data_IF_079863785948
#
_entry.id   IF_079863785948
#
_cell.length_a   1.000
_cell.length_b   1.000
_cell.length_c   1.000
_cell.angle_alpha   90.00
_cell.angle_beta   90.00
_cell.angle_gamma   90.00
#
_symmetry.space_group_name_H-M   'P 1'
#
loop_
_entity.id
_entity.type
_entity.pdbx_description
1 polymer ?
#
# COMPACT_ATOMS: atom_id res chain seq x y z
N UNK A 1 -0.42 -10.07 13.56
CA UNK A 1 0.42 -10.19 12.14
C UNK A 1 -0.82 -9.99 11.44
N UNK A 2 -1.03 -8.92 10.40
CA UNK A 2 -1.71 -8.55 9.47
C UNK A 2 -1.41 -9.18 8.12
N UNK A 3 -2.12 -9.55 7.19
CA UNK A 3 -1.64 -10.24 6.11
C UNK A 3 -2.68 -9.62 5.33
N UNK A 4 -2.12 -9.04 3.92
CA UNK A 4 -3.47 -8.21 3.19
C UNK A 4 -3.21 -8.31 1.83
N UNK A 5 -4.67 -8.44 0.83
CA UNK A 5 -3.32 -8.45 -0.50
C UNK A 5 -3.91 -6.99 -1.32
N UNK A 6 -3.29 -6.77 -2.44
CA UNK A 6 -3.77 -6.03 -3.26
C UNK A 6 -4.51 -6.53 -4.47
N UNK A 7 -5.74 -5.71 -4.56
CA UNK A 7 -6.77 -6.07 -5.58
C UNK A 7 -5.70 -6.00 -7.24
N UNK A 8 -6.54 -6.44 -7.95
CA UNK A 8 -5.77 -6.51 -9.25
C UNK A 8 -6.47 -5.13 -10.33
N UNK A 9 -7.13 -4.43 -9.48
CA UNK A 9 -7.70 -2.98 -10.18
C UNK A 9 -7.07 -2.59 -12.14
N UNK A 10 -5.63 -2.58 -12.23
CA UNK A 10 -5.35 -2.70 -13.65
C UNK A 10 -5.73 -4.02 -14.31
N UNK A 11 -6.19 -3.24 -15.21
CA UNK A 11 -6.61 -3.95 -16.70
C UNK A 11 -5.85 -4.94 -17.50
N UNK A 12 -4.24 -5.14 -17.10
CA UNK A 12 -3.25 -5.70 -17.03
C UNK A 12 -3.48 -6.85 -16.39
N UNK A 13 -4.03 -6.85 -15.20
CA UNK A 13 -4.38 -7.37 -14.09
C UNK A 13 -5.81 -8.89 -14.06
N UNK A 14 -7.13 -8.00 -14.83
CA UNK A 14 -7.80 -8.74 -15.40
C UNK A 14 -8.38 -9.23 -16.47
N UNK A 15 -7.40 -8.31 -17.39
CA UNK A 15 -8.28 -8.84 -18.51
C UNK A 15 -9.03 -8.21 -19.47
N UNK A 16 -9.24 -7.94 -20.47
CA UNK A 16 -9.86 -7.23 -21.32
C UNK A 16 -11.08 -7.85 -21.48
N UNK A 17 -11.64 -8.99 -21.16
CA UNK A 17 -12.72 -9.60 -21.43
C UNK A 17 -13.54 -9.72 -20.24
N UNK A 18 -13.01 -9.58 -19.02
CA UNK A 18 -13.39 -9.61 -17.97
C UNK A 18 -14.02 -8.47 -17.63
N UNK A 19 -15.27 -8.75 -16.63
CA UNK A 19 -15.84 -7.42 -15.81
C UNK A 19 -15.33 -6.64 -14.24
N UNK A 20 -15.19 -5.44 -14.27
CA UNK A 20 -14.31 -5.09 -13.18
C UNK A 20 -15.40 -5.23 -11.48
N UNK A 21 -16.58 -5.13 -12.26
CA UNK A 21 -17.52 -5.21 -11.03
C UNK A 21 -17.07 -7.18 -10.19
N UNK A 22 -16.73 -7.66 -10.45
CA UNK A 22 -15.94 -8.82 -10.03
C UNK A 22 -14.59 -8.61 -8.86
N UNK A 23 -14.22 -7.52 -9.05
CA UNK A 23 -12.99 -7.18 -7.92
C UNK A 23 -13.98 -7.08 -6.86
N UNK A 24 -15.28 -6.53 -6.99
CA UNK A 24 -15.59 -6.05 -5.82
C UNK A 24 -16.05 -7.80 -4.91
N UNK A 25 -16.73 -8.74 -6.13
CA UNK A 25 -16.59 -10.02 -5.65
C UNK A 25 -15.13 -10.83 -4.91
N UNK A 26 -13.90 -10.48 -5.91
CA UNK A 26 -12.57 -10.61 -4.98
C UNK A 26 -12.31 -10.18 -3.83
N UNK A 27 -12.94 -8.86 -3.17
CA UNK A 27 -12.69 -8.09 -2.30
C UNK A 27 -13.19 -9.01 -1.03
N UNK A 28 -14.78 -9.69 -1.26
CA UNK A 28 -15.22 -10.08 -0.51
C UNK A 28 -14.77 -11.67 -0.40
N UNK A 29 -13.72 -12.28 -1.27
CA UNK A 29 -13.65 -13.56 -1.43
C UNK A 29 -12.29 -13.38 -0.46
N UNK A 30 -11.36 -12.42 -0.53
CA UNK A 30 -10.14 -12.40 0.24
C UNK A 30 -10.33 -12.51 1.54
N UNK A 31 -11.29 -11.65 1.92
CA UNK A 31 -12.07 -11.01 3.34
C UNK A 31 -12.40 -12.61 4.27
N UNK A 32 -13.30 -13.39 3.30
CA UNK A 32 -13.46 -14.71 3.60
C UNK A 32 -12.75 -15.66 3.88
N UNK A 33 -11.64 -16.07 3.12
CA UNK A 33 -10.55 -15.96 3.00
C UNK A 33 -9.60 -16.30 4.25
N UNK A 34 -9.88 -14.93 4.96
CA UNK A 34 -8.98 -14.52 6.04
C UNK A 34 -7.60 -13.62 6.29
N UNK A 35 -8.09 -13.03 5.10
CA UNK A 35 -7.12 -12.01 4.87
C UNK A 35 -7.08 -10.40 5.23
N UNK A 36 -6.74 -9.75 6.07
CA UNK A 36 -7.06 -9.12 7.91
C UNK A 36 -7.19 -7.77 6.77
N UNK A 37 -6.51 -7.61 5.03
CA UNK A 37 -6.96 -5.80 4.70
C UNK A 37 -6.75 -6.26 3.41
N UNK A 38 -7.76 -5.19 2.96
CA UNK A 38 -7.12 -5.27 1.15
C UNK A 38 -7.18 -3.50 0.97
N UNK A 39 -5.99 -3.56 -0.37
CA UNK A 39 -5.49 -2.87 -0.86
C UNK A 39 -5.35 -2.29 -2.30
N UNK A 40 -5.17 -1.60 -2.39
CA UNK A 40 -5.77 -0.78 -3.98
C UNK A 40 -4.67 0.20 -4.62
N UNK A 41 -4.19 0.22 -6.06
CA UNK A 41 -2.66 1.09 -6.10
C UNK A 41 -3.32 1.90 -6.80
N UNK A 42 -2.88 2.92 -6.92
CA UNK A 42 -3.15 4.69 -7.85
C UNK A 42 -1.96 5.09 -8.87
N UNK A 43 -2.68 5.11 -10.02
CA UNK A 43 -1.85 5.69 -10.77
C UNK A 43 -2.83 6.08 -12.34
N UNK A 44 -2.35 6.72 -13.21
CA UNK A 44 -2.84 7.21 -14.61
C UNK A 44 -2.04 6.42 -15.18
N UNK A 45 -0.92 5.79 -15.68
CA UNK A 45 0.02 5.49 -16.38
C UNK A 45 -0.46 4.25 -17.25
N UNK A 46 -1.55 3.35 -16.83
CA UNK A 46 -2.10 2.31 -17.20
C UNK A 46 -3.61 2.23 -16.88
N UNK A 47 -4.46 2.21 -17.88
CA UNK A 47 -6.29 1.85 -17.63
C UNK A 47 -6.43 0.88 -16.02
N UNK A 48 -7.09 1.41 -15.01
CA UNK A 48 -7.56 0.92 -13.97
C UNK A 48 -9.13 1.67 -13.02
N UNK A 49 -9.33 0.65 -12.39
CA UNK A 49 -10.62 1.09 -12.02
C UNK A 49 -9.63 2.17 -10.29
N UNK A 50 -10.48 3.26 -10.84
CA UNK A 50 -9.79 4.49 -9.87
C UNK A 50 -9.71 3.90 -7.94
N UNK A 51 -8.77 4.45 -7.43
CA UNK A 51 -8.67 4.29 -6.15
C UNK A 51 -9.90 3.96 -5.02
N UNK A 52 -9.80 5.59 -4.74
CA UNK A 52 -11.12 5.77 -3.61
C UNK A 52 -12.39 5.50 -4.38
N UNK A 53 -12.69 5.33 -5.57
CA UNK A 53 -13.73 4.62 -6.03
C UNK A 53 -14.14 3.23 -5.63
N UNK A 54 -12.71 2.23 -5.95
CA UNK A 54 -12.84 0.87 -5.67
C UNK A 54 -13.03 0.96 -3.98
N UNK A 55 -12.70 1.63 -2.81
CA UNK A 55 -12.33 1.56 -1.69
C UNK A 55 -13.65 2.12 -1.11
N UNK A 56 -14.59 2.97 -1.95
CA UNK A 56 -15.81 3.14 -1.50
C UNK A 56 -16.86 2.21 -1.89
N UNK A 57 -16.65 1.38 -3.04
CA UNK A 57 -17.10 0.40 -3.64
C UNK A 57 -17.05 -1.29 -2.44
N UNK A 58 -16.19 -1.22 -1.62
CA UNK A 58 -15.77 -2.72 -0.48
C UNK A 58 -16.47 -1.99 0.49
N UNK A 59 -15.93 -0.92 1.28
CA UNK A 59 -16.39 -0.77 2.39
C UNK A 59 -17.94 -0.96 2.78
N UNK A 60 -19.03 -0.92 2.03
CA UNK A 60 -20.03 -1.49 2.53
C UNK A 60 -20.14 -2.81 2.33
N UNK A 61 -20.00 -3.70 1.39
CA UNK A 61 -19.61 -5.03 1.42
C UNK A 61 -18.39 -5.95 1.90
N UNK A 62 -17.73 -5.33 2.85
CA UNK A 62 -16.91 -5.76 3.70
C UNK A 62 -16.98 -5.24 5.53
N UNK A 63 -16.90 -6.22 6.10
CA UNK A 63 -16.82 -6.08 7.50
C UNK A 63 -16.40 -5.80 8.65
N UNK A 64 -14.77 -6.59 8.47
CA UNK A 64 -13.91 -6.31 9.10
C UNK A 64 -12.62 -6.35 8.32
N UNK A 65 -11.94 -6.17 7.46
CA UNK A 65 -10.54 -6.22 6.31
C UNK A 65 -10.79 -4.43 6.72
N UNK A 66 -9.56 -4.35 6.60
CA UNK A 66 -8.71 -2.77 7.00
C UNK A 66 -8.84 -3.10 5.11
N UNK A 67 -9.33 -1.31 5.04
CA UNK A 67 -9.05 -0.66 3.17
C UNK A 67 -8.08 0.19 3.49
N UNK A 68 -7.49 -0.27 1.76
CA UNK A 68 -6.17 0.64 2.14
C UNK A 68 -5.42 1.04 0.60
N UNK A 69 -4.76 2.05 0.75
CA UNK A 69 -3.82 2.33 -0.45
C UNK A 69 -2.73 1.72 -0.35
N UNK A 70 -1.99 1.40 -1.44
CA UNK A 70 -0.92 0.53 -1.69
C UNK A 70 -0.06 1.48 -3.17
N UNK A 71 0.15 2.66 -3.29
CA UNK A 71 -0.12 4.07 -2.36
C UNK A 71 -0.89 5.13 -3.24
N UNK A 72 -1.55 5.60 -2.90
CA UNK A 72 -2.25 6.81 -3.19
C UNK A 72 -1.15 7.42 -3.94
N UNK A 73 -1.24 8.43 -5.22
CA UNK A 73 -0.65 9.68 -5.21
C UNK A 73 -1.48 10.73 -4.90
N UNK A 74 -1.18 11.79 -4.13
CA UNK A 74 -2.24 13.12 -3.63
C UNK A 74 -1.83 13.82 -4.60
N UNK A 75 -1.01 14.05 -5.68
CA UNK A 75 -0.84 14.97 -6.58
C UNK A 75 -1.88 14.67 -8.01
N UNK A 76 -2.13 13.59 -7.94
CA UNK A 76 -3.19 13.40 -8.84
C UNK A 76 -4.82 14.05 -8.64
N UNK A 77 -4.96 14.56 -7.71
CA UNK A 77 -6.30 15.25 -6.90
C UNK A 77 -6.17 16.54 -6.01
N UNK A 78 -7.05 17.31 -6.27
CA UNK A 78 -7.17 18.27 -5.16
C UNK A 78 -6.83 17.99 -3.99
N UNK A 79 -5.73 18.52 -3.22
CA UNK A 79 -5.91 18.41 -1.54
C UNK A 79 -6.77 18.27 -0.46
N UNK A 80 -7.48 19.43 -0.50
CA UNK A 80 -8.97 19.42 0.10
C UNK A 80 -10.00 18.66 -0.32
N UNK A 81 -10.68 18.29 -1.86
CA UNK A 81 -11.27 17.54 -1.85
C UNK A 81 -10.86 15.81 -1.59
N UNK A 82 -9.36 15.56 -1.84
CA UNK A 82 -9.43 14.18 -1.14
C UNK A 82 -9.07 14.44 0.42
N UNK A 83 -9.18 15.56 1.18
CA UNK A 83 -9.35 15.06 2.60
C UNK A 83 -10.51 14.65 2.73
N UNK A 84 -11.79 15.48 2.34
CA UNK A 84 -13.14 14.73 2.32
C UNK A 84 -13.50 13.69 1.41
N UNK A 85 -12.74 13.09 0.69
CA UNK A 85 -13.32 11.63 -0.06
C UNK A 85 -12.39 10.95 0.64
N UNK A 86 -11.57 10.85 1.65
CA UNK A 86 -10.76 9.90 2.51
C UNK A 86 -11.26 9.82 3.88
N UNK A 87 -11.95 10.40 3.99
CA UNK A 87 -12.84 11.16 5.29
C UNK A 87 -14.45 10.27 4.86
N UNK A 88 -15.06 10.56 3.78
CA UNK A 88 -15.92 9.65 3.30
C UNK A 88 -15.80 8.25 3.43
N UNK A 89 -14.88 7.42 2.62
CA UNK A 89 -14.74 6.24 2.48
C UNK A 89 -14.14 5.59 3.95
N UNK A 90 -13.82 6.33 4.93
CA UNK A 90 -13.00 6.18 6.43
C UNK A 90 -14.79 5.99 7.18
N UNK A 91 -15.51 7.12 6.99
CA UNK A 91 -16.95 6.63 7.54
C UNK A 91 -17.75 5.56 6.99
N UNK A 92 -17.72 5.47 5.58
CA UNK A 92 -18.54 4.49 4.74
C UNK A 92 -17.66 3.17 5.64
N UNK A 93 -16.89 2.60 5.77
CA UNK A 93 -15.91 1.70 5.67
C UNK A 93 -15.50 1.51 7.66
N UNK A 94 -16.48 2.39 8.52
CA UNK A 94 -16.66 1.89 9.72
C UNK A 94 -15.72 2.61 10.63
N UNK A 95 -14.51 3.28 10.06
CA UNK A 95 -13.06 3.71 10.81
C UNK A 95 -11.68 2.31 10.03
N UNK A 96 -12.14 1.87 8.80
CA UNK A 96 -11.20 0.74 8.28
C UNK A 96 -10.04 1.17 7.59
N UNK A 97 -10.34 2.41 6.94
CA UNK A 97 -9.51 2.77 6.17
C UNK A 97 -8.00 3.40 6.56
N UNK A 98 -6.94 2.57 5.78
CA UNK A 98 -5.67 3.12 6.43
C UNK A 98 -5.28 3.55 4.58
N UNK A 99 -4.35 5.03 4.59
CA UNK A 99 -3.70 5.80 3.59
C UNK A 99 -2.59 5.63 3.19
N UNK A 100 -1.58 4.43 2.83
CA UNK A 100 -0.48 5.00 1.98
C UNK A 100 -0.24 5.55 1.10
N UNK A 101 0.33 6.93 1.13
CA UNK A 101 1.45 7.81 0.27
C UNK A 101 2.49 7.61 -0.29
N UNK A 102 2.36 8.35 -1.63
CA UNK A 102 3.70 8.13 -2.30
C UNK A 102 3.75 9.65 -2.97
N UNK A 103 4.84 9.72 -3.45
CA UNK A 103 5.16 11.32 -4.20
C UNK A 103 5.46 10.72 -5.99
N UNK A 104 5.65 9.48 -5.89
CA UNK A 104 5.94 8.85 -7.81
C UNK A 104 7.48 8.75 -7.55
N UNK A 105 7.56 7.84 -8.50
CA UNK A 105 8.68 7.04 -8.92
C UNK A 105 9.04 8.34 -10.25
N UNK A 106 10.43 8.43 -10.23
CA UNK A 106 11.21 8.90 -11.26
C UNK A 106 11.13 8.38 -12.66
N UNK A 107 10.83 8.30 -14.01
CA UNK A 107 10.44 8.05 -15.45
C UNK A 107 8.82 8.44 -15.50
N UNK A 108 8.64 7.47 -15.87
CA UNK A 108 7.05 7.14 -16.60
C UNK A 108 6.13 7.48 -15.36
N UNK A 109 6.49 6.91 -14.58
CA UNK A 109 5.56 6.43 -13.25
C UNK A 109 5.68 7.87 -12.13
N UNK A 110 5.86 8.72 -12.72
CA UNK A 110 6.21 9.79 -12.15
C UNK A 110 5.97 11.29 -12.52
N UNK A 111 7.31 11.92 -13.26
CA UNK A 111 7.10 12.85 -14.10
C UNK A 111 6.32 13.81 -14.93
N UNK A 112 5.85 12.48 -15.81
CA UNK A 112 4.75 12.78 -16.84
C UNK A 112 3.43 12.82 -15.87
N UNK A 113 3.10 12.24 -14.54
CA UNK A 113 1.96 12.17 -14.13
C UNK A 113 1.93 13.96 -13.65
N UNK A 114 3.38 14.05 -13.18
CA UNK A 114 2.80 15.35 -12.51
C UNK A 114 2.81 16.83 -13.43
N UNK A 115 2.84 16.54 -14.75
CA UNK A 115 2.42 17.48 -15.64
C UNK A 115 0.86 16.91 -16.19
N UNK A 116 0.31 15.64 -16.25
CA UNK A 116 -1.23 15.89 -16.14
C UNK A 116 -1.73 16.17 -15.57
N UNK A 117 -1.80 16.26 -14.25
CA UNK A 117 -1.97 16.95 -13.23
C UNK A 117 -1.88 18.55 -12.45
N UNK A 118 -1.05 19.10 -13.73
CA UNK A 118 -0.98 20.29 -13.35
C UNK A 118 0.31 20.72 -12.25
N UNK A 119 0.81 20.12 -11.63
CA UNK A 119 1.48 20.11 -10.55
C UNK A 119 3.20 19.77 -11.01
N UNK A 120 4.09 20.85 -10.13
CA UNK A 120 5.01 21.25 -10.51
C UNK A 120 5.64 19.96 -9.52
N UNK A 121 6.89 19.16 -10.29
CA UNK A 121 7.65 18.43 -10.21
C UNK A 121 8.84 18.98 -8.79
N UNK A 122 8.97 19.99 -9.39
CA UNK A 122 10.01 20.18 -8.10
C UNK A 122 9.46 20.32 -6.45
N UNK A 123 10.15 20.00 -5.46
CA UNK A 123 9.94 20.32 -3.92
C UNK A 123 8.57 18.92 -4.16
N UNK A 124 8.11 17.90 -4.85
CA UNK A 124 7.19 16.94 -4.21
C UNK A 124 7.13 16.67 -3.34
N UNK A 125 8.07 16.37 -2.37
CA UNK A 125 8.02 15.32 -1.65
C UNK A 125 7.42 16.11 -0.09
N UNK A 126 8.04 17.76 -0.13
CA UNK A 126 7.68 19.18 0.70
C UNK A 126 6.30 19.01 0.62
N UNK A 127 5.29 18.74 -0.77
CA UNK A 127 3.94 19.04 -1.18
C UNK A 127 3.08 17.93 -0.84
N UNK A 128 3.96 16.22 -1.02
CA UNK A 128 3.59 15.37 0.10
C UNK A 128 3.22 15.73 1.93
N UNK A 129 4.30 16.20 2.52
CA UNK A 129 4.15 16.20 3.64
C UNK A 129 3.51 17.39 3.88
N UNK A 130 3.19 18.36 3.19
CA UNK A 130 1.73 19.31 3.86
C UNK A 130 0.54 18.65 3.05
N UNK A 131 0.77 18.36 2.00
CA UNK A 131 -0.74 17.51 1.29
C UNK A 131 -1.44 16.55 2.90
N UNK A 132 -0.43 15.69 3.10
CA UNK A 132 -1.19 15.48 4.64
C UNK A 132 -1.23 16.14 5.93
N UNK A 133 -0.54 17.25 6.05
CA UNK A 133 -0.69 17.67 7.39
C UNK A 133 -1.73 18.76 6.92
N UNK A 134 -2.11 19.36 5.99
CA UNK A 134 -3.15 20.09 5.43
C UNK A 134 -4.49 18.87 5.44
N UNK A 135 -4.35 17.66 5.52
CA UNK A 135 -5.35 16.35 5.52
C UNK A 135 -5.86 16.43 7.12
N UNK A 136 -5.01 16.27 7.82
CA UNK A 136 -4.92 15.98 9.37
C UNK A 136 -5.69 17.88 9.72
N UNK A 137 -5.00 18.69 9.32
CA UNK A 137 -5.70 19.97 9.86
C UNK A 137 -6.64 20.51 9.25
N UNK A 138 -7.57 19.68 8.66
CA UNK A 138 -9.10 19.70 7.64
C UNK A 138 -9.42 18.83 8.77
N UNK A 139 -9.45 17.62 8.58
CA UNK A 139 -10.02 16.98 9.85
C UNK A 139 -10.30 17.23 10.92
N UNK A 140 -9.40 17.98 11.34
CA UNK A 140 -9.13 18.26 12.82
C UNK A 140 -10.46 19.56 12.93
N UNK A 141 -10.55 20.09 11.62
CA UNK A 141 -11.64 21.29 11.67
C UNK A 141 -10.72 22.58 11.98
N UNK A 142 -9.23 22.72 11.44
CA UNK A 142 -8.94 24.18 11.25
C UNK A 142 -9.37 25.41 10.11
N UNK A 143 -9.41 26.08 10.60
CA UNK A 143 -10.16 27.71 9.47
C UNK A 143 -9.18 27.73 8.72
N UNK A 144 -7.94 27.36 8.35
CA UNK A 144 -6.62 27.96 7.63
C UNK A 144 -6.24 27.12 7.71
N UNK A 145 -4.56 26.76 6.60
CA UNK A 145 -3.70 26.32 6.15
C UNK A 145 -2.60 27.35 5.64
N UNK A 146 -1.52 27.25 6.12
CA UNK A 146 -0.36 27.93 5.60
C UNK A 146 0.96 27.39 5.48
N UNK A 147 1.08 26.77 4.37
CA UNK A 147 2.67 25.75 4.57
C UNK A 147 3.38 26.38 3.18
N UNK A 148 4.76 26.46 2.84
CA UNK A 148 5.16 27.16 1.72
C UNK A 148 4.90 26.50 -0.01
N UNK A 149 4.15 25.79 0.22
CA UNK A 149 3.47 24.96 -1.23
C UNK A 149 1.69 25.30 -1.31
N UNK A 150 1.20 24.79 -0.01
CA UNK A 150 -0.03 25.08 0.17
C UNK A 150 -0.52 25.88 0.93
N UNK A 151 -1.21 26.65 0.57
CA UNK A 151 -1.78 28.25 1.22
C UNK A 151 -3.26 28.35 0.57
N UNK A 152 -4.12 28.00 1.79
CA UNK A 152 -5.48 28.26 1.82
C UNK A 152 -5.77 29.27 3.64
N UNK A 153 -6.25 30.80 3.20
CA UNK A 153 -6.54 31.52 4.18
C UNK A 153 -7.58 31.40 4.73
N UNK A 154 -8.63 30.40 3.98
CA UNK A 154 -9.85 29.92 4.68
C UNK A 154 -10.41 28.20 3.92
N UNK A 155 -10.77 27.69 4.89
CA UNK A 155 -10.64 26.21 5.00
C UNK A 155 -12.25 26.24 5.41
N UNK A 156 -13.49 25.66 4.44
CA UNK A 156 -14.43 25.53 4.73
C UNK A 156 -15.18 24.19 5.97
N UNK A 157 -16.12 24.45 6.47
CA UNK A 157 -15.92 23.20 7.13
C UNK A 157 -16.47 21.70 6.78
N UNK A 158 -15.35 20.62 7.16
CA UNK A 158 -15.08 19.52 6.35
C UNK A 158 -16.17 18.10 6.99
N UNK A 159 -16.17 17.15 6.39
CA UNK A 159 -16.56 15.90 6.86
C UNK A 159 -15.58 15.30 7.69
N UNK A 160 -15.32 14.94 9.05
CA UNK A 160 -14.62 14.38 9.79
C UNK A 160 -14.80 12.90 9.71
N UNK A 161 -13.49 12.50 9.84
CA UNK A 161 -13.59 11.00 9.93
C UNK A 161 -13.66 10.35 10.99
N UNK A 162 -14.05 8.49 11.12
CA UNK A 162 -14.58 8.14 12.26
C UNK A 162 -13.91 8.55 13.46
N UNK A 163 -12.49 8.64 13.14
CA UNK A 163 -11.50 9.09 14.37
C UNK A 163 -10.75 10.06 14.53
N UNK A 164 -10.39 11.00 15.60
CA UNK A 164 -10.04 12.03 15.92
C UNK A 164 -8.44 12.01 15.30
N UNK A 165 -8.19 12.89 14.23
CA UNK A 165 -7.02 12.82 13.67
C UNK A 165 -7.05 12.02 12.12
N UNK A 166 -8.23 11.20 12.24
CA UNK A 166 -8.22 10.49 10.57
C UNK A 166 -7.72 9.26 10.81
N UNK A 167 -7.71 9.01 9.29
CA UNK A 167 -7.04 7.89 9.10
C UNK A 167 -5.71 7.58 9.45
N UNK A 168 -4.88 6.19 9.45
CA UNK A 168 -3.19 5.84 9.56
C UNK A 168 -3.12 6.54 8.43
N UNK A 169 -2.24 7.07 8.31
CA UNK A 169 -1.20 7.70 7.05
C UNK A 169 0.05 7.09 7.14
N UNK A 170 0.49 6.15 5.86
CA UNK A 170 1.91 5.49 5.67
C UNK A 170 2.43 5.84 4.95
N UNK A 171 3.71 5.83 4.79
CA UNK A 171 4.87 6.41 3.91
C UNK A 171 4.89 4.82 2.79
N UNK A 172 5.20 5.35 1.34
CA UNK A 172 6.08 4.44 0.93
C UNK A 172 7.51 4.90 0.60
N UNK A 173 8.44 4.24 0.29
CA UNK A 173 10.10 4.30 -0.32
C UNK A 173 10.89 3.98 1.16
N UNK A 174 12.03 3.73 0.77
CA UNK A 174 13.24 3.27 1.56
C UNK A 174 14.71 4.24 1.11
N UNK A 175 14.64 5.59 0.54
CA UNK A 175 15.35 6.21 0.96
C UNK A 175 15.63 7.40 2.40
N UNK A 176 16.88 7.41 2.32
CA UNK A 176 17.48 7.86 3.77
C UNK A 176 16.63 9.09 4.22
N UNK A 177 16.42 10.08 3.08
CA UNK A 177 14.90 11.02 3.51
C UNK A 177 13.56 10.60 3.26
N UNK A 178 13.28 9.29 3.00
CA UNK A 178 12.13 9.13 2.71
C UNK A 178 11.93 7.97 5.02
N UNK A 179 12.83 7.16 5.12
CA UNK A 179 13.18 6.84 6.42
C UNK A 179 12.46 7.88 7.36
N UNK A 180 13.45 8.78 7.44
CA UNK A 180 13.59 9.59 8.21
C UNK A 180 11.98 11.06 8.67
N UNK A 181 11.85 11.26 7.25
CA UNK A 181 10.30 11.28 6.87
C UNK A 181 9.02 10.55 7.87
N UNK A 182 9.57 8.89 7.55
CA UNK A 182 7.97 8.35 8.09
C UNK A 182 8.27 8.72 9.59
N UNK A 183 9.77 8.06 10.05
CA UNK A 183 9.31 8.42 11.53
C UNK A 183 9.05 9.55 11.90
N UNK A 184 8.75 10.83 11.62
CA UNK A 184 8.81 12.10 12.09
C UNK A 184 7.65 12.08 12.07
N UNK A 185 6.65 11.56 10.95
CA UNK A 185 5.31 12.59 10.81
C UNK A 185 4.41 11.11 10.13
N UNK A 186 4.93 10.23 9.89
CA UNK A 186 4.07 8.75 9.41
C UNK A 186 3.51 8.25 10.62
N UNK A 187 2.30 7.14 10.12
CA UNK A 187 1.63 6.17 11.00
C UNK A 187 2.30 4.85 10.96
N UNK A 188 2.60 4.62 9.97
CA UNK A 188 3.10 3.39 8.76
C UNK A 188 4.74 3.61 7.87
N UNK A 189 5.21 2.25 7.61
CA UNK A 189 6.09 2.34 6.61
C UNK A 189 5.90 1.09 6.10
N UNK A 190 5.45 1.43 4.59
CA UNK A 190 5.20 0.22 3.18
C UNK A 190 6.16 0.27 2.09
N UNK A 191 7.43 -0.19 2.75
CA UNK A 191 8.69 -0.75 1.43
C UNK A 191 8.20 -1.74 0.55
N UNK A 192 9.22 -1.88 -0.27
CA UNK A 192 9.44 -3.12 -1.01
C UNK A 192 11.05 -3.34 -1.27
N UNK A 193 11.53 -3.80 -0.14
CA UNK A 193 13.08 -3.92 -0.63
C UNK A 193 13.04 -5.52 -0.89
N UNK A 194 14.18 -5.37 -1.77
CA UNK A 194 14.14 -6.88 -2.15
C UNK A 194 15.11 -7.79 -1.28
N UNK A 195 15.55 -7.41 -0.19
CA UNK A 195 16.45 -8.15 0.92
C UNK A 195 15.82 -7.77 2.49
N UNK A 196 15.21 -9.05 3.00
CA UNK A 196 14.83 -8.53 4.24
C UNK A 196 16.19 -7.63 5.49
N UNK A 197 17.20 -7.96 5.19
CA UNK A 197 17.89 -7.38 5.63
C UNK A 197 18.22 -5.65 5.73
N UNK A 198 17.94 -5.22 4.56
CA UNK A 198 17.60 -4.22 4.06
C UNK A 198 16.52 -3.79 4.57
N UNK A 199 15.06 -4.37 5.03
CA UNK A 199 14.24 -4.30 6.03
C UNK A 199 14.29 -3.58 6.87
N UNK A 200 15.10 -4.60 7.69
CA UNK A 200 15.23 -4.42 8.83
C UNK A 200 16.08 -3.33 9.52
N UNK A 201 16.86 -2.63 8.85
CA UNK A 201 17.92 -1.94 8.75
C UNK A 201 17.09 -0.54 8.27
N UNK A 202 15.60 -0.55 7.53
CA UNK A 202 15.59 0.48 7.17
C UNK A 202 14.14 0.59 8.64
N UNK A 203 13.86 -0.41 8.94
CA UNK A 203 12.99 -0.32 10.29
C UNK A 203 13.64 0.25 11.55
N UNK A 204 15.20 -0.02 11.24
CA UNK A 204 15.73 0.55 12.65
C UNK A 204 15.85 1.97 12.57
N UNK A 205 16.29 2.74 11.12
CA UNK A 205 16.15 3.76 10.88
C UNK A 205 15.08 4.41 11.13
N UNK A 206 13.76 4.24 10.70
CA UNK A 206 12.76 4.70 10.70
C UNK A 206 11.98 4.96 12.51
N UNK A 207 12.46 3.78 13.22
CA UNK A 207 12.30 4.26 14.48
C UNK A 207 13.14 4.92 15.74
N UNK A 208 14.80 5.02 14.44
CA UNK A 208 15.77 6.00 15.58
C UNK A 208 15.06 7.15 14.90
N UNK A 209 14.24 7.28 13.92
CA UNK A 209 14.18 8.97 13.36
C UNK A 209 12.59 9.28 13.95
N UNK A 210 11.88 8.18 14.22
CA UNK A 210 10.61 8.53 15.58
C UNK A 210 10.90 8.70 16.87
N UNK A 211 11.83 8.38 17.27
CA UNK A 211 12.52 8.27 18.78
C UNK A 211 13.28 9.84 18.44
N UNK A 212 13.80 10.47 17.81
CA UNK A 212 14.22 11.33 17.37
C UNK A 212 13.18 13.06 17.60
N UNK A 213 11.95 12.73 17.31
CA UNK A 213 11.09 13.31 16.56
C UNK A 213 10.25 13.11 18.54
N UNK A 214 10.62 12.38 19.04
CA UNK A 214 9.61 12.13 20.49
C UNK A 214 8.30 11.47 20.36
N UNK A 215 8.42 10.57 19.37
CA UNK A 215 7.58 9.15 18.82
C UNK A 215 7.90 8.36 19.64
N UNK A 216 7.32 6.78 19.83
CA UNK A 216 6.98 6.20 20.14
C UNK A 216 7.34 5.24 19.15
N UNK A 217 8.76 4.84 18.92
CA UNK A 217 8.60 3.48 17.84
C UNK A 217 8.12 2.50 17.50
N UNK A 218 7.03 2.00 18.88
CA UNK A 218 5.45 1.60 18.23
C UNK A 218 4.19 1.86 17.48
N UNK A 219 4.40 3.87 17.77
CA UNK A 219 3.67 4.26 16.51
C UNK A 219 3.53 4.10 15.02
N UNK A 220 4.59 3.82 15.04
CA UNK A 220 5.01 3.06 13.25
C UNK A 220 4.49 1.69 13.27
N UNK A 221 3.63 1.07 12.12
CA UNK A 221 3.66 0.01 11.73
C UNK A 221 4.30 -0.25 10.70
N UNK A 222 5.29 -1.64 11.33
CA UNK A 222 6.11 -2.10 10.08
C UNK A 222 5.47 -2.56 8.83
N UNK A 223 4.78 -2.24 7.86
CA UNK A 223 4.46 -3.21 6.96
C UNK A 223 5.44 -3.19 5.86
N UNK A 224 5.13 -4.56 4.85
CA UNK A 224 5.90 -5.19 3.66
C UNK A 224 4.66 -4.73 2.28
N UNK A 225 5.06 -4.12 1.33
CA UNK A 225 4.64 -4.43 0.34
C UNK A 225 5.48 -5.88 -0.86
N UNK A 226 4.91 -6.51 -0.98
CA UNK A 226 5.24 -8.04 -1.79
C UNK A 226 4.56 -8.74 -2.78
N UNK A 227 5.44 -9.13 -3.91
CA UNK A 227 5.07 -9.44 -5.18
C UNK A 227 5.13 -11.17 -5.01
N UNK A 228 3.95 -11.54 -4.93
CA UNK A 228 3.56 -13.42 -4.69
C UNK A 228 3.73 -13.73 -5.45
N UNK A 229 3.83 -15.31 -5.91
CA UNK A 229 3.25 -16.34 -7.17
C UNK A 229 3.46 -17.57 -6.13
N UNK A 230 2.50 -18.41 -5.84
CA UNK A 230 2.29 -19.96 -5.78
C UNK A 230 2.35 -20.52 -6.69
N UNK A 231 3.46 -21.61 -7.14
CA UNK A 231 3.78 -22.62 -8.47
C UNK A 231 4.63 -23.60 -7.66
N UNK A 232 3.93 -24.81 -8.31
CA UNK A 232 4.88 -26.15 -7.69
C UNK A 232 5.96 -26.56 -8.65
N UNK A 233 5.45 -25.85 -10.12
CA UNK A 233 6.45 -26.22 -11.13
C UNK A 233 7.63 -24.99 -11.11
N UNK A 234 8.43 -24.55 -10.23
CA UNK A 234 9.76 -23.05 -10.17
C UNK A 234 9.74 -23.45 -11.57
N UNK A 235 10.43 -23.60 -12.44
CA UNK A 235 9.96 -23.06 -13.73
C UNK A 235 8.73 -22.45 -14.20
N UNK A 236 8.01 -22.88 -14.36
CA UNK A 236 6.51 -22.02 -14.44
C UNK A 236 6.34 -21.34 -13.79
N UNK A 237 6.77 -21.15 -12.61
CA UNK A 237 6.53 -19.60 -11.92
C UNK A 237 6.74 -19.01 -12.51
N UNK A 238 8.40 -19.06 -12.39
CA UNK A 238 9.41 -17.89 -12.92
C UNK A 238 9.67 -17.47 -14.41
N UNK A 239 8.64 -17.92 -15.20
CA UNK A 239 7.96 -17.67 -16.27
C UNK A 239 6.81 -17.02 -16.13
N UNK A 240 5.74 -16.90 -15.09
CA UNK A 240 4.87 -16.66 -14.89
C UNK A 240 4.95 -15.04 -14.27
N UNK A 241 6.06 -15.14 -13.19
CA UNK A 241 6.32 -13.81 -12.72
C UNK A 241 7.17 -12.63 -13.68
N UNK A 242 7.94 -13.60 -14.56
CA UNK A 242 8.78 -12.80 -15.71
C UNK A 242 7.30 -12.06 -16.77
N UNK A 243 6.66 -12.78 -16.77
CA UNK A 243 5.42 -12.09 -17.75
C UNK A 243 4.77 -11.05 -17.40
N UNK A 244 4.50 -11.14 -15.98
CA UNK A 244 4.10 -10.21 -14.74
C UNK A 244 4.59 -8.87 -15.21
N UNK A 245 6.30 -9.46 -14.37
CA UNK A 245 6.87 -8.03 -14.72
C UNK A 245 7.22 -7.32 -15.81
N UNK A 246 7.20 -8.18 -17.01
CA UNK A 246 6.89 -7.44 -18.40
C UNK A 246 5.91 -6.58 -18.70
N UNK A 247 4.50 -7.27 -18.55
CA UNK A 247 3.28 -6.79 -18.78
C UNK A 247 2.86 -5.43 -17.49
N UNK A 248 3.37 -5.44 -16.60
CA UNK A 248 3.09 -4.65 -15.49
C UNK A 248 3.66 -3.64 -15.40
N UNK A 249 5.25 -4.22 -15.50
CA UNK A 249 6.23 -2.68 -15.19
C UNK A 249 6.95 -2.42 -16.31
N UNK A 250 6.55 -2.97 -17.42
CA UNK A 250 7.57 -2.92 -18.24
C UNK A 250 9.00 -3.10 -18.85
N UNK A 251 9.03 -3.77 -17.54
CA UNK A 251 10.93 -4.24 -17.68
C UNK A 251 11.44 -6.29 -16.56
N UNK A 252 12.30 -6.91 -17.56
CA UNK A 252 12.08 -8.33 -17.20
C UNK A 252 12.48 -8.40 -15.59
N UNK A 253 12.65 -9.52 -15.32
CA UNK A 253 12.23 -10.14 -14.01
C UNK A 253 13.46 -9.83 -13.20
N UNK A 254 14.24 -10.10 -13.64
CA UNK A 254 15.87 -9.71 -13.27
C UNK A 254 16.42 -8.37 -12.91
N UNK A 255 15.87 -7.29 -13.81
CA UNK A 255 15.31 -6.32 -12.85
C UNK A 255 14.51 -5.19 -11.80
N UNK A 256 13.44 -6.30 -11.74
CA UNK A 256 12.46 -6.11 -11.23
C UNK A 256 13.18 -6.79 -9.57
N UNK A 257 13.55 -7.92 -10.03
CA UNK A 257 13.96 -8.41 -8.35
C UNK A 257 15.32 -7.39 -7.60
N UNK A 258 15.80 -6.69 -8.04
CA UNK A 258 16.73 -5.64 -7.84
C UNK A 258 15.97 -4.46 -7.24
N UNK A 259 15.27 -4.27 -7.26
CA UNK A 259 14.19 -3.17 -6.54
C UNK A 259 13.04 -3.36 -5.79
N UNK A 260 12.76 -4.77 -6.04
CA UNK A 260 11.30 -5.20 -5.25
C UNK A 260 11.09 -6.14 -4.24
N UNK A 261 10.61 -6.96 -3.43
CA UNK A 261 10.37 -7.67 -2.70
C UNK A 261 9.71 -8.53 -3.34
N UNK A 262 9.98 -9.51 -4.09
CA UNK A 262 9.37 -10.57 -4.91
C UNK A 262 9.64 -12.01 -4.55
N UNK A 263 8.75 -13.06 -4.88
CA UNK A 263 9.17 -14.56 -4.32
C UNK A 263 7.89 -15.41 -5.34
N UNK A 264 8.58 -16.52 -5.86
CA UNK A 264 7.64 -17.50 -6.51
C UNK A 264 8.82 -19.23 -6.08
N UNK A 265 7.83 -20.17 -6.05
CA UNK A 265 8.00 -21.32 -6.08
C UNK A 265 6.95 -21.53 -5.06
N UNK A 266 6.98 -23.68 -4.73
CA UNK A 266 6.35 -24.28 -4.35
C UNK A 266 6.03 -23.19 -2.81
N UNK A 267 4.87 -23.86 -2.23
CA UNK A 267 4.51 -23.03 -1.01
C UNK A 267 5.52 -23.12 0.03
N UNK A 268 6.33 -24.07 0.30
CA UNK A 268 7.21 -24.05 1.72
C UNK A 268 8.25 -22.96 1.02
N UNK A 269 8.71 -23.03 -0.02
CA UNK A 269 9.93 -21.88 -0.43
C UNK A 269 9.06 -20.59 -0.55
N UNK A 270 8.18 -19.73 -0.60
CA UNK A 270 6.99 -18.84 -0.40
C UNK A 270 6.72 -19.08 1.05
N UNK A 271 6.76 -19.85 1.81
CA UNK A 271 6.47 -19.12 3.04
C UNK A 271 7.76 -19.06 4.06
N UNK A 272 8.96 -19.81 3.63
CA UNK A 272 10.19 -19.24 4.20
C UNK A 272 10.57 -18.01 3.50
N UNK A 273 10.23 -17.24 2.66
CA UNK A 273 10.52 -16.19 1.92
C UNK A 273 9.75 -15.07 3.22
N UNK A 274 8.55 -15.66 3.14
CA UNK A 274 7.62 -14.17 4.44
C UNK A 274 8.16 -14.58 5.52
N UNK A 275 8.26 -15.34 5.76
CA UNK A 275 8.71 -16.01 7.73
C UNK A 275 9.84 -14.93 7.21
N UNK A 276 11.06 -14.78 6.48
CA UNK A 276 12.03 -13.93 6.73
C UNK A 276 12.08 -12.46 6.98
N UNK A 277 10.96 -12.16 6.20
CA UNK A 277 10.57 -10.46 6.37
C UNK A 277 9.38 -10.25 7.62
N UNK A 278 8.62 -11.79 8.31
CA UNK A 278 8.20 -11.36 9.73
C UNK A 278 9.33 -11.05 10.90
N UNK A 279 10.67 -11.89 10.83
CA UNK A 279 11.83 -11.94 11.47
C UNK A 279 12.48 -10.52 11.54
N UNK A 280 12.63 -10.53 9.96
CA UNK A 280 13.03 -8.78 9.94
C UNK A 280 12.46 -7.54 10.23
N UNK A 281 11.14 -7.84 11.07
CA UNK A 281 10.40 -7.23 11.72
C UNK A 281 9.11 -6.35 10.92
N UNK A 282 8.82 -6.94 10.31
CA UNK A 282 7.62 -6.86 9.62
C UNK A 282 6.33 -7.84 10.27
N UNK A 283 5.20 -6.16 10.05
CA UNK A 283 3.95 -6.65 11.09
C UNK A 283 2.75 -6.45 10.07
N UNK A 284 2.88 -6.12 9.31
CA UNK A 284 1.95 -6.21 8.17
C UNK A 284 2.22 -6.61 6.60
N UNK A 285 2.04 -7.71 6.06
CA UNK A 285 1.99 -7.85 4.51
C UNK A 285 1.33 -7.50 3.51
N UNK A 286 1.31 -6.53 2.56
CA UNK A 286 0.35 -6.21 1.36
C UNK A 286 1.05 -6.85 0.49
N UNK A 287 0.35 -7.83 0.12
CA UNK A 287 0.67 -8.75 -0.94
C UNK A 287 0.18 -8.81 -2.48
N UNK A 288 0.80 -8.61 -2.90
CA UNK A 288 0.18 -8.87 -5.03
C UNK A 288 0.39 -9.70 -5.15
N UNK A 289 -0.49 -10.46 -5.90
CA UNK A 289 -0.58 -11.50 -6.47
C UNK A 289 -0.21 -11.69 -8.19
N UNK A 290 0.86 -12.03 -8.37
CA UNK A 290 1.43 -11.68 -9.79
C UNK A 290 0.87 -12.98 -10.89
N UNK A 291 -0.65 -12.19 -11.56
CA UNK A 291 -1.33 -12.64 -12.37
C UNK A 291 -2.00 -11.88 -13.31
N UNK A 292 -1.97 -12.51 -14.57
CA UNK A 292 -2.93 -11.39 -15.27
C UNK A 292 -4.09 -11.66 -15.99
N UNK A 293 -4.79 -12.38 -14.89
CA UNK A 293 -6.11 -12.76 -15.50
C UNK A 293 -6.51 -12.75 -14.08
N UNK A 294 -8.21 -12.80 -13.71
CA UNK A 294 -9.25 -12.81 -13.03
C UNK A 294 -8.94 -14.09 -12.22
N UNK A 295 -9.05 -15.49 -13.31
CA UNK A 295 -9.37 -16.49 -12.89
C UNK A 295 -7.76 -16.94 -11.95
N UNK A 296 -6.74 -16.74 -12.84
CA UNK A 296 -5.40 -16.94 -11.64
C UNK A 296 -5.17 -16.16 -10.66
N UNK A 297 -5.73 -14.74 -10.49
CA UNK A 297 -5.71 -13.97 -9.28
C UNK A 297 -6.75 -14.82 -7.75
N UNK A 298 -7.90 -15.15 -8.82
CA UNK A 298 -8.47 -16.09 -7.65
C UNK A 298 -7.64 -17.62 -7.15
N UNK A 299 -7.31 -18.24 -8.09
CA UNK A 299 -6.00 -19.08 -7.67
C UNK A 299 -5.52 -18.81 -6.26
N UNK A 300 -4.43 -17.45 -6.92
CA UNK A 300 -3.26 -17.45 -6.77
C UNK A 300 -3.67 -17.03 -5.01
N UNK A 301 -5.25 -16.48 -4.89
CA UNK A 301 -5.58 -15.84 -3.65
C UNK A 301 -5.85 -16.86 -2.79
N UNK A 302 -6.06 -17.78 -3.71
CA UNK A 302 -6.66 -19.53 -2.58
C UNK A 302 -5.30 -19.95 -2.02
N UNK A 303 -4.80 -20.11 -3.21
CA UNK A 303 -3.38 -20.58 -2.14
C UNK A 303 -2.37 -20.13 -1.45
N UNK A 304 -2.88 -18.45 -1.85
CA UNK A 304 -1.72 -17.81 -0.42
C UNK A 304 -2.79 -17.93 0.91
N UNK A 305 -4.08 -18.15 0.73
CA UNK A 305 -4.84 -18.16 1.91
C UNK A 305 -4.49 -19.71 2.84
N UNK A 306 -3.37 -20.61 2.16
CA UNK A 306 -3.70 -21.94 2.80
C UNK A 306 -2.13 -21.52 3.42
N UNK A 307 -1.05 -20.24 3.58
CA UNK A 307 -0.13 -19.88 4.38
C UNK A 307 -0.62 -18.88 5.33
N UNK A 308 -1.49 -18.45 5.56
CA UNK A 308 -1.95 -17.23 6.52
C UNK A 308 -1.72 -17.54 7.62
N UNK A 309 -2.13 -18.92 8.34
CA UNK A 309 -1.94 -19.77 9.50
C UNK A 309 -0.53 -19.55 10.18
N UNK A 310 0.16 -20.26 8.75
CA UNK A 310 1.65 -20.56 9.09
C UNK A 310 2.60 -18.69 9.11
N UNK A 311 2.40 -18.59 8.35
CA UNK A 311 2.96 -16.65 8.30
C UNK A 311 2.33 -15.81 9.89
N UNK A 312 1.45 -16.41 10.24
CA UNK A 312 0.58 -15.20 11.15
C UNK A 312 1.50 -15.93 12.84
N UNK A 313 1.62 -17.29 12.74
CA UNK A 313 2.56 -17.92 13.89
C UNK A 313 3.85 -17.39 14.23
N UNK A 314 4.50 -17.25 12.63
CA UNK A 314 5.91 -16.90 12.79
C UNK A 314 5.91 -15.82 13.38
N UNK A 315 4.87 -14.61 13.62
CA UNK A 315 4.67 -13.49 14.11
C UNK A 315 5.10 -13.47 15.41
N UNK A 316 4.57 -14.57 16.09
CA UNK A 316 4.11 -14.40 17.70
C UNK A 316 5.36 -14.32 18.58
N UNK A 317 5.69 -13.73 19.59
CA UNK A 317 6.73 -13.50 19.85
C UNK A 317 7.03 -15.53 20.77
N UNK A 318 8.62 -15.20 20.58
CA UNK A 318 8.74 -16.55 20.99
C UNK A 318 8.26 -16.61 22.29
N UNK A 319 7.35 -17.82 23.00
CA UNK A 319 7.89 -17.63 24.50
C UNK A 319 8.94 -18.03 25.27
N UNK A 320 9.29 -17.28 26.07
CA UNK A 320 10.36 -18.50 26.48
C UNK A 320 10.70 -19.82 27.13
N UNK A 321 10.94 -20.87 27.01
CA UNK A 321 11.10 -22.19 27.06
C UNK A 321 11.77 -21.98 28.99
#
# INVERSE_FOLDING_TARGET
MDIGVLLPTGTAQWGPADDPRELIAFGRRAEAAGFSSLFVNDSLVSPRVEALTMLAALAPVTGTVSLGTAALLPFLRRPVQTAQSLASVDLLSGGRLVVTVGAGFPGRFGRPLYALSEVPWPRRFTRLDETVALWRAVWDGAGSFHGDLLHFPELPPATRPSRPGGPPIWLGGATPAALARTGRMYDGWLPYPPDPADYASGLRAVRDAAADAGRAAQAITPALFITVRVDDDAPAGHRALDAYARTVYGMPLEELRKIQALVTGPTDHVLQHLERYVAAGARHLVVRLAALDLRSQHEQLERLATLLPAVQAAAAPMTPT
#
